data_IF_814446942940
#
_entry.id   IF_814446942940
#
_cell.length_a   1.000
_cell.length_b   1.000
_cell.length_c   1.000
_cell.angle_alpha   90.00
_cell.angle_beta   90.00
_cell.angle_gamma   90.00
#
_symmetry.space_group_name_H-M   'P 1'
#
loop_
_entity.id
_entity.type
_entity.pdbx_description
1 polymer ?
#
# COMPACT_ATOMS: atom_id res chain seq x y z
N UNK A 1 -8.28 3.69 12.31
CA UNK A 1 -8.05 2.50 13.51
C UNK A 1 -6.76 2.02 13.29
N UNK A 2 -6.23 2.16 14.34
CA UNK A 2 -5.07 0.60 14.15
C UNK A 2 -5.56 -0.38 14.87
N UNK A 3 -5.17 -1.48 14.74
CA UNK A 3 -5.54 -2.48 15.31
C UNK A 3 -4.16 -3.19 15.53
N UNK A 4 -4.03 -4.21 16.37
CA UNK A 4 -3.63 -5.28 16.80
C UNK A 4 -4.19 -6.56 16.22
N UNK A 5 -3.78 -7.67 15.67
CA UNK A 5 -4.40 -8.68 14.83
C UNK A 5 -4.09 -10.10 15.95
N UNK A 6 -5.36 -10.50 16.57
CA UNK A 6 -5.45 -11.90 17.29
C UNK A 6 -5.51 -12.97 16.24
N UNK A 7 -6.58 -12.67 15.63
CA UNK A 7 -6.93 -13.77 14.43
C UNK A 7 -6.98 -13.42 13.33
N UNK A 8 -6.79 -14.52 12.17
CA UNK A 8 -7.24 -14.29 10.65
C UNK A 8 -7.78 -15.36 9.92
N UNK A 9 -9.16 -15.06 9.71
CA UNK A 9 -9.34 -15.87 8.98
C UNK A 9 -9.68 -15.88 7.45
N UNK A 10 -9.21 -14.37 6.62
CA UNK A 10 -8.98 -13.65 5.57
C UNK A 10 -8.42 -12.65 5.69
N UNK A 11 -7.49 -12.85 4.85
CA UNK A 11 -6.71 -11.89 4.03
C UNK A 11 -4.81 -11.65 4.50
N UNK A 12 -4.43 -11.16 4.64
CA UNK A 12 -2.89 -10.62 4.63
C UNK A 12 -2.27 -11.37 5.97
N UNK A 13 -0.96 -11.83 6.31
CA UNK A 13 -0.09 -12.53 7.47
C UNK A 13 0.38 -11.49 9.20
N UNK A 14 -0.76 -9.99 8.37
CA UNK A 14 0.24 -8.87 9.47
C UNK A 14 0.00 -8.54 10.73
N UNK A 15 0.63 -8.50 11.85
CA UNK A 15 0.21 -8.77 13.12
C UNK A 15 -0.45 -6.89 13.63
N UNK A 16 -0.65 -5.87 12.62
CA UNK A 16 -1.61 -4.51 12.60
C UNK A 16 -2.03 -4.64 11.46
N UNK A 17 -2.95 -3.93 11.42
CA UNK A 17 -3.79 -3.41 10.54
C UNK A 17 -4.49 -1.76 10.84
N UNK A 18 -4.21 -0.75 9.51
CA UNK A 18 -5.34 -0.02 9.85
C UNK A 18 -6.59 0.39 8.98
N UNK A 19 -7.69 0.11 10.00
CA UNK A 19 -8.96 0.14 9.13
C UNK A 19 -9.54 1.58 9.39
N UNK A 20 -9.86 2.19 7.74
CA UNK A 20 -10.67 3.39 7.60
C UNK A 20 -12.09 3.42 7.88
N UNK A 21 -12.60 4.57 8.32
CA UNK A 21 -14.43 4.20 8.42
C UNK A 21 -14.61 6.05 8.43
N UNK A 22 -15.77 6.13 8.14
CA UNK A 22 -16.60 6.95 8.36
C UNK A 22 -16.17 8.03 9.84
N UNK A 23 -16.74 9.45 10.29
CA UNK A 23 -16.84 9.89 11.04
C UNK A 23 -18.09 9.80 12.10
N UNK A 24 -19.16 9.48 10.89
CA UNK A 24 -20.81 8.94 11.66
C UNK A 24 -21.81 10.55 11.18
N UNK A 25 -22.58 10.61 11.16
CA UNK A 25 -23.38 11.22 10.88
C UNK A 25 -24.18 11.43 9.14
N UNK A 26 -24.10 10.41 8.61
CA UNK A 26 -24.55 10.22 7.91
C UNK A 26 -23.92 9.06 6.69
N UNK A 27 -22.55 9.27 6.63
CA UNK A 27 -21.07 8.65 5.90
C UNK A 27 -21.21 7.19 6.20
N UNK A 28 -22.02 6.49 7.00
CA UNK A 28 -21.75 4.61 7.43
C UNK A 28 -20.91 4.70 8.07
N UNK A 29 -19.97 5.77 9.34
CA UNK A 29 -18.56 5.69 9.59
C UNK A 29 -19.49 4.59 10.73
N UNK A 30 -18.24 3.56 11.06
CA UNK A 30 -18.30 2.65 11.85
C UNK A 30 -17.55 3.07 13.56
N UNK A 31 -18.14 3.23 14.21
CA UNK A 31 -17.50 3.32 16.10
C UNK A 31 -16.69 3.03 16.61
N UNK A 32 -15.23 2.48 16.35
CA UNK A 32 -14.64 1.94 16.64
C UNK A 32 -13.90 2.79 17.85
N UNK A 33 -14.11 1.98 19.26
CA UNK A 33 -13.35 2.27 20.81
C UNK A 33 -12.09 1.33 21.12
N UNK A 34 -10.98 2.47 21.41
CA UNK A 34 -9.39 1.82 21.77
C UNK A 34 -10.13 1.06 23.13
N UNK A 35 -9.35 0.00 23.24
CA UNK A 35 -9.29 -1.50 24.05
C UNK A 35 -10.56 -2.25 24.04
N UNK A 36 -11.39 -2.47 23.28
CA UNK A 36 -12.20 -2.74 22.99
C UNK A 36 -11.97 -4.13 21.34
N UNK A 37 -11.86 -5.33 21.26
CA UNK A 37 -11.98 -6.04 20.43
C UNK A 37 -13.31 -6.47 19.35
N UNK A 38 -12.86 -6.63 18.59
CA UNK A 38 -14.34 -6.14 17.04
C UNK A 38 -13.56 -7.98 16.17
N UNK A 39 -14.87 -8.38 15.36
CA UNK A 39 -14.52 -9.09 14.26
C UNK A 39 -14.61 -7.84 13.02
N UNK A 40 -13.72 -8.19 12.46
CA UNK A 40 -13.69 -6.62 11.43
C UNK A 40 -13.84 -7.20 10.03
N UNK A 41 -14.60 -6.90 9.56
CA UNK A 41 -14.93 -7.41 7.72
C UNK A 41 -14.51 -5.91 7.16
N UNK A 42 -13.67 -6.00 6.29
CA UNK A 42 -12.89 -4.64 5.90
C UNK A 42 -12.43 -4.65 3.94
N UNK A 43 -12.33 -4.26 3.21
CA UNK A 43 -12.50 -4.44 2.22
C UNK A 43 -11.30 -3.13 1.47
N UNK A 44 -10.66 -3.35 0.38
CA UNK A 44 -10.22 -1.73 -0.17
C UNK A 44 -11.38 -1.17 -0.97
N UNK A 45 -11.60 0.71 -0.37
CA UNK A 45 -12.12 1.22 -1.06
C UNK A 45 -11.93 2.53 -0.81
N UNK A 46 -12.41 3.21 -1.67
CA UNK A 46 -11.85 4.56 -2.35
C UNK A 46 -13.07 5.44 -1.78
N UNK A 47 -13.59 5.28 -0.68
CA UNK A 47 -15.08 5.86 -0.95
C UNK A 47 -14.92 7.29 0.41
N UNK A 48 -13.68 7.01 0.67
CA UNK A 48 -13.36 8.72 2.03
C UNK A 48 -11.93 9.11 1.32
N UNK A 49 -11.92 8.48 -0.02
CA UNK A 49 -10.85 9.22 -0.97
C UNK A 49 -9.43 8.62 -1.53
N UNK A 50 -8.96 8.09 -0.60
CA UNK A 50 -7.98 6.94 -1.17
C UNK A 50 -8.30 5.87 -1.36
N UNK A 51 -7.94 4.69 -2.05
CA UNK A 51 -7.78 3.56 -2.05
C UNK A 51 -7.10 2.87 -0.50
N UNK A 52 -7.98 2.25 0.54
CA UNK A 52 -7.58 2.09 1.75
C UNK A 52 -8.57 1.06 2.52
N UNK A 53 -7.94 -0.05 2.98
CA UNK A 53 -8.36 -0.77 4.08
C UNK A 53 -9.99 -0.18 4.50
N UNK A 54 -11.39 -0.53 4.40
CA UNK A 54 -11.79 0.57 4.77
C UNK A 54 -13.12 0.04 5.83
N UNK A 55 -14.34 -0.24 6.42
CA UNK A 55 -15.25 -1.56 7.08
C UNK A 55 -15.93 0.16 7.50
N UNK A 56 -17.05 -0.42 7.38
CA UNK A 56 -18.83 0.82 7.68
C UNK A 56 -19.36 -0.01 8.53
N UNK A 57 -20.32 1.22 8.69
CA UNK A 57 -21.86 -0.20 9.39
C UNK A 57 -23.07 -0.76 8.93
N UNK A 58 -22.46 -0.23 7.60
CA UNK A 58 -23.18 -1.72 6.75
C UNK A 58 -22.67 -2.98 6.31
N UNK A 59 -21.28 -3.38 6.61
CA UNK A 59 -20.66 -4.48 6.79
C UNK A 59 -21.09 -5.48 8.32
N UNK A 60 -20.74 -6.40 8.13
CA UNK A 60 -20.90 -7.27 9.27
C UNK A 60 -19.93 -7.04 10.50
N UNK A 61 -18.89 -6.14 10.68
CA UNK A 61 -18.23 -5.47 11.54
C UNK A 61 -18.50 -5.40 12.81
N UNK A 62 -18.39 -6.03 13.76
CA UNK A 62 -19.16 -5.58 15.20
C UNK A 62 -18.24 -5.76 16.19
N UNK A 63 -18.78 -5.79 17.35
CA UNK A 63 -17.50 -6.00 18.78
C UNK A 63 -17.63 -7.62 19.08
N UNK A 64 -16.57 -7.90 18.99
CA UNK A 64 -15.95 -9.24 19.21
C UNK A 64 -17.52 -10.50 20.25
N UNK A 65 -17.95 -9.69 21.10
CA UNK A 65 -18.75 -10.17 21.92
C UNK A 65 -20.43 -10.73 21.62
N UNK A 66 -20.36 -10.14 20.29
CA UNK A 66 -21.53 -9.60 19.37
C UNK A 66 -21.26 -10.61 18.27
N UNK A 67 -20.25 -11.16 17.87
CA UNK A 67 -20.01 -11.46 16.42
C UNK A 67 -19.80 -13.14 16.62
N UNK A 68 -20.63 -14.02 17.47
CA UNK A 68 -20.38 -15.28 18.12
C UNK A 68 -21.25 -16.30 16.81
N UNK A 69 -22.22 -15.56 15.89
CA UNK A 69 -22.61 -16.47 15.02
C UNK A 69 -21.47 -16.29 13.75
N UNK A 70 -20.98 -15.52 13.50
CA UNK A 70 -20.01 -14.99 12.24
C UNK A 70 -18.55 -16.13 12.56
N UNK A 71 -17.96 -15.90 13.91
CA UNK A 71 -17.01 -16.43 14.70
C UNK A 71 -16.98 -17.99 14.43
N UNK A 72 -18.61 -18.96 14.69
CA UNK A 72 -18.59 -20.26 14.55
C UNK A 72 -18.49 -20.79 12.94
N UNK A 73 -19.41 -19.36 12.30
CA UNK A 73 -19.42 -19.83 10.81
C UNK A 73 -18.39 -20.09 9.92
N UNK A 74 -17.09 -18.61 10.32
CA UNK A 74 -15.67 -18.54 9.63
C UNK A 74 -14.98 -19.63 10.23
N UNK A 75 -15.05 -20.17 11.62
CA UNK A 75 -14.17 -21.30 11.95
C UNK A 75 -14.45 -22.67 11.23
N UNK A 76 -15.88 -22.64 10.96
CA UNK A 76 -16.11 -23.70 10.08
C UNK A 76 -15.76 -23.98 8.62
N UNK A 77 -16.09 -22.77 8.20
CA UNK A 77 -15.86 -22.71 6.24
C UNK A 77 -14.09 -22.38 6.04
N UNK A 78 -13.27 -21.87 7.08
CA UNK A 78 -12.14 -21.49 6.79
C UNK A 78 -10.97 -21.60 7.83
N UNK A 79 -9.96 -21.85 7.84
CA UNK A 79 -8.69 -22.45 9.08
C UNK A 79 -8.38 -20.77 9.54
N UNK A 80 -8.79 -20.61 10.99
CA UNK A 80 -8.05 -19.48 11.83
C UNK A 80 -6.56 -20.03 11.71
N UNK A 81 -6.18 -18.81 11.50
CA UNK A 81 -4.68 -18.36 11.28
C UNK A 81 -4.06 -16.95 12.26
N UNK A 82 -2.88 -17.01 12.97
CA UNK A 82 -1.73 -16.24 13.64
C UNK A 82 -1.26 -15.07 12.72
N UNK A 83 -1.41 -14.48 13.30
CA UNK A 83 -0.40 -13.03 12.25
C UNK A 83 0.92 -13.74 12.35
N UNK A 84 1.71 -13.96 11.26
CA UNK A 84 3.13 -14.67 10.75
C UNK A 84 3.67 -13.42 10.64
N UNK A 85 3.54 -12.32 10.19
CA UNK A 85 4.71 -10.96 9.72
C UNK A 85 4.50 -10.13 11.05
N UNK A 86 4.76 -9.95 11.94
CA UNK A 86 5.23 -8.77 12.66
C UNK A 86 5.51 -7.48 12.09
N UNK A 87 4.59 -6.41 12.10
CA UNK A 87 4.16 -5.12 12.07
C UNK A 87 4.34 -3.98 12.79
N UNK A 88 4.79 -3.30 13.12
CA UNK A 88 5.08 -2.05 13.88
C UNK A 88 4.65 -0.54 13.21
N UNK A 89 3.05 -0.48 12.80
CA UNK A 89 2.56 0.65 12.43
C UNK A 89 2.21 1.71 13.70
N UNK A 90 2.25 2.98 13.28
CA UNK A 90 2.32 3.91 13.69
C UNK A 90 1.76 4.86 13.14
N UNK A 91 0.23 4.70 13.73
CA UNK A 91 -0.50 6.31 13.73
C UNK A 91 -0.12 7.38 13.17
N UNK A 92 1.06 7.57 13.09
CA UNK A 92 1.36 9.21 12.42
C UNK A 92 0.89 9.87 11.94
N UNK A 93 0.34 11.15 12.70
CA UNK A 93 -0.12 11.82 11.77
C UNK A 93 1.17 12.86 10.96
N UNK A 94 1.87 12.21 9.64
CA UNK A 94 2.24 12.82 8.77
C UNK A 94 1.25 14.03 8.50
N UNK A 95 1.59 15.12 9.40
CA UNK A 95 1.75 16.45 8.94
C UNK A 95 1.96 16.33 7.19
N UNK A 96 1.15 16.14 6.48
CA UNK A 96 1.64 16.45 4.93
C UNK A 96 2.88 17.73 5.37
N UNK A 97 4.17 17.83 5.37
CA UNK A 97 4.90 19.09 4.86
C UNK A 97 4.64 18.83 3.37
N UNK A 98 3.53 18.95 2.68
CA UNK A 98 3.46 19.40 1.88
C UNK A 98 4.89 20.20 1.25
N UNK A 99 5.43 20.26 0.41
CA UNK A 99 5.75 21.00 -0.84
C UNK A 99 4.82 21.98 -1.54
N UNK A 100 3.76 22.95 -1.06
CA UNK A 100 2.82 23.16 -1.72
C UNK A 100 3.27 23.59 -3.42
N UNK A 101 3.65 22.85 -4.13
CA UNK A 101 3.10 23.10 -6.16
C UNK A 101 2.76 22.49 -6.44
N UNK A 102 1.38 22.88 -7.23
CA UNK A 102 1.06 22.02 -8.47
C UNK A 102 2.32 22.07 -9.48
N UNK A 103 2.48 21.27 -10.37
CA UNK A 103 3.37 21.16 -11.21
C UNK A 103 3.62 22.64 -12.18
N UNK A 104 4.24 23.42 -11.78
CA UNK A 104 4.46 24.99 -12.88
C UNK A 104 4.81 24.16 -14.03
N UNK A 105 4.21 24.11 -14.84
CA UNK A 105 4.53 24.10 -16.58
C UNK A 105 5.74 25.06 -17.15
N UNK A 106 7.01 24.53 -16.92
CA UNK A 106 8.16 25.79 -17.49
C UNK A 106 7.86 25.39 -18.57
N UNK A 107 7.73 26.49 -19.52
CA UNK A 107 7.84 26.39 -21.21
C UNK A 107 8.92 26.05 -21.86
N UNK A 108 10.30 26.11 -20.71
CA UNK A 108 11.61 25.48 -21.52
C UNK A 108 12.05 24.26 -21.53
N UNK A 109 11.18 23.07 -21.02
CA UNK A 109 11.48 21.93 -21.32
C UNK A 109 11.91 21.03 -22.49
N UNK A 110 12.73 22.12 -23.35
CA UNK A 110 12.68 21.50 -24.66
C UNK A 110 14.22 21.12 -24.87
N UNK A 111 15.02 19.83 -23.95
CA UNK A 111 15.93 19.68 -24.96
C UNK A 111 16.26 18.04 -24.07
N UNK A 112 15.47 17.18 -24.97
CA UNK A 112 16.30 15.72 -24.19
C UNK A 112 17.48 15.45 -24.33
N UNK A 113 17.62 14.48 -22.93
CA UNK A 113 18.69 14.33 -22.48
C UNK A 113 19.65 13.46 -23.63
N UNK A 114 20.28 14.23 -24.24
CA UNK A 114 21.61 13.50 -25.38
C UNK A 114 22.67 12.99 -24.55
N UNK A 115 22.86 12.56 -23.22
CA UNK A 115 23.63 11.75 -22.57
C UNK A 115 23.43 10.43 -23.22
N UNK A 116 22.61 9.59 -23.30
CA UNK A 116 23.08 7.95 -23.34
C UNK A 116 23.19 8.11 -25.11
N UNK A 117 23.24 8.78 -25.68
CA UNK A 117 23.78 8.34 -27.41
C UNK A 117 25.38 8.42 -27.59
N UNK A 118 25.88 9.56 -26.85
CA UNK A 118 27.60 9.65 -26.87
C UNK A 118 28.32 8.21 -26.53
N UNK A 119 28.09 7.41 -25.69
CA UNK A 119 28.27 6.06 -24.78
C UNK A 119 28.36 5.13 -25.92
N UNK A 120 27.51 5.01 -26.93
CA UNK A 120 27.71 3.89 -27.65
C UNK A 120 28.35 3.84 -28.77
N UNK A 121 28.23 5.11 -29.09
CA UNK A 121 29.00 5.27 -30.19
C UNK A 121 31.03 5.35 -29.90
N UNK A 122 31.45 5.55 -28.92
CA UNK A 122 32.67 5.61 -28.19
C UNK A 122 32.78 3.88 -28.65
N UNK A 123 31.93 3.51 -27.77
CA UNK A 123 32.46 1.53 -27.86
C UNK A 123 32.48 1.02 -29.18
N UNK A 124 31.60 1.71 -30.03
CA UNK A 124 31.79 0.78 -31.32
C UNK A 124 33.13 1.23 -31.86
N UNK A 125 33.52 2.51 -32.12
CA UNK A 125 34.01 3.54 -32.66
C UNK A 125 36.01 2.59 -32.32
N UNK A 126 35.70 2.22 -31.13
CA UNK A 126 37.04 1.46 -30.10
C UNK A 126 37.03 0.37 -30.89
N UNK A 127 36.27 -0.85 -30.89
CA UNK A 127 36.29 -1.88 -31.31
C UNK A 127 36.38 -2.00 -32.54
N UNK A 128 35.21 -1.40 -33.41
CA UNK A 128 35.83 -1.42 -34.94
C UNK A 128 37.97 -0.82 -34.78
N UNK A 129 38.10 0.15 -35.05
CA UNK A 129 39.88 0.27 -34.86
C UNK A 129 40.38 -0.45 -33.75
N UNK A 130 40.31 -1.17 -32.98
CA UNK A 130 40.81 -2.63 -32.31
C UNK A 130 40.90 -3.51 -33.18
N UNK A 131 40.00 -4.25 -34.12
CA UNK A 131 39.68 -5.04 -34.82
C UNK A 131 40.58 -4.88 -36.21
N UNK A 132 40.96 -3.73 -36.74
CA UNK A 132 41.24 -2.72 -37.95
C UNK A 132 42.81 -3.08 -37.74
N UNK A 133 42.98 -2.57 -36.28
CA UNK A 133 44.52 -2.50 -36.03
C UNK A 133 44.65 -4.32 -35.34
N UNK A 134 43.73 -5.79 -35.60
CA UNK A 134 44.62 -6.94 -34.98
C UNK A 134 44.73 -7.41 -36.93
N UNK A 135 44.44 -6.32 -37.97
CA UNK A 135 44.31 -6.91 -39.67
C UNK A 135 45.37 -6.38 -40.26
N UNK A 136 46.12 -5.87 -39.55
CA UNK A 136 46.93 -5.01 -39.75
C UNK A 136 48.65 -5.23 -39.22
N UNK A 137 48.68 -6.00 -38.72
CA UNK A 137 50.24 -6.69 -38.02
C UNK A 137 50.09 -8.21 -39.24
N UNK A 138 51.84 -7.73 -39.84
CA UNK A 138 51.59 -8.48 -40.89
C UNK A 138 51.63 -10.00 -41.04
#
# INVERSE_FOLDING_TARGET
MLFEVDRIWKGGPDSQVVIHTGSGGGDCGFKFQAGNEYLVYASLSDMYGEMQLTSIICDRTSALNLSGEDINLLGALSEEKLPTKQVKLSLGVEAKKQPSSAPEQNPNDSLPNLTWMIGLGIALGLLGLFVWMRRKKP
#
